data_IF_547918511360
#
_entry.id   IF_547918511360
#
_cell.length_a   1.000
_cell.length_b   1.000
_cell.length_c   1.000
_cell.angle_alpha   90.00
_cell.angle_beta   90.00
_cell.angle_gamma   90.00
#
_symmetry.space_group_name_H-M   'P 1'
#
loop_
_entity.id
_entity.type
_entity.pdbx_description
1 polymer ?
#
# COMPACT_ATOMS: atom_id res chain seq x y z
N UNK A 1 -3.61 10.72 5.38
CA UNK A 1 -4.82 10.76 6.47
C UNK A 1 -5.06 9.68 7.50
N UNK A 2 -5.26 8.75 7.00
CA UNK A 2 -5.12 7.38 8.03
C UNK A 2 -6.45 6.87 7.30
N UNK A 3 -7.06 7.00 5.98
CA UNK A 3 -8.25 6.52 5.76
C UNK A 3 -7.98 4.94 5.72
N UNK A 4 -7.39 3.85 5.35
CA UNK A 4 -7.23 2.69 5.29
C UNK A 4 -7.15 1.91 6.68
N UNK A 5 -6.35 2.77 7.61
CA UNK A 5 -6.51 2.76 9.24
C UNK A 5 -7.09 3.15 10.00
N UNK A 6 -7.97 4.31 9.83
CA UNK A 6 -9.38 4.62 10.26
C UNK A 6 -10.68 3.40 10.28
N UNK A 7 -10.77 3.13 8.72
CA UNK A 7 -11.34 1.93 8.01
C UNK A 7 -10.73 0.43 8.43
N UNK A 8 -9.79 0.26 9.14
CA UNK A 8 -9.64 -1.13 9.11
C UNK A 8 -9.93 -1.26 11.08
N UNK A 9 -9.82 -0.04 11.75
CA UNK A 9 -10.18 0.07 13.36
C UNK A 9 -11.65 0.07 13.36
N UNK A 10 -12.31 0.82 12.73
CA UNK A 10 -13.79 0.45 12.86
C UNK A 10 -14.51 -0.40 12.13
N UNK A 11 -13.93 -1.38 11.34
CA UNK A 11 -14.03 -2.88 11.06
C UNK A 11 -13.71 -3.16 12.50
N UNK A 12 -12.66 -3.59 13.74
CA UNK A 12 -12.76 -4.30 14.86
C UNK A 12 -11.03 -4.46 14.48
N UNK A 13 -10.54 -4.07 13.93
CA UNK A 13 -8.66 -4.79 13.99
C UNK A 13 -8.23 -4.15 15.58
N UNK A 14 -7.66 -4.96 16.40
CA UNK A 14 -7.86 -4.92 17.29
C UNK A 14 -6.27 -3.60 17.32
N UNK A 15 -5.19 -3.78 16.56
CA UNK A 15 -3.99 -3.25 16.48
C UNK A 15 -3.93 -2.63 15.12
N UNK A 16 -3.71 -1.22 14.91
CA UNK A 16 -3.61 -0.26 13.88
C UNK A 16 -2.45 0.56 13.31
N UNK A 17 -1.58 0.48 12.68
CA UNK A 17 -0.78 1.45 13.11
C UNK A 17 -0.55 2.00 11.20
N UNK A 18 -0.72 3.09 10.91
CA UNK A 18 0.05 3.99 9.80
C UNK A 18 1.33 4.35 9.96
N UNK A 19 1.79 4.73 8.89
CA UNK A 19 2.93 4.87 8.93
C UNK A 19 3.32 6.10 7.25
N UNK A 20 3.98 7.19 7.78
CA UNK A 20 4.07 8.31 6.90
C UNK A 20 5.19 9.38 7.19
N UNK A 21 5.71 9.99 6.03
CA UNK A 21 7.06 10.64 6.49
C UNK A 21 6.09 12.45 6.18
N UNK A 22 4.75 12.02 6.31
CA UNK A 22 4.27 13.79 6.09
C UNK A 22 3.84 13.88 7.60
N UNK A 23 4.58 14.61 8.47
CA UNK A 23 3.94 15.13 9.71
C UNK A 23 2.24 15.92 9.95
N UNK A 24 2.03 16.66 8.67
CA UNK A 24 0.43 17.25 8.95
C UNK A 24 -0.35 16.14 8.34
N UNK A 25 -0.35 15.02 7.52
CA UNK A 25 -0.92 14.06 6.91
C UNK A 25 -0.97 12.94 8.68
N UNK A 26 0.00 12.70 9.26
CA UNK A 26 -0.45 12.15 9.94
C UNK A 26 -1.42 13.16 11.77
N UNK A 27 -1.08 14.25 11.75
CA UNK A 27 -2.10 15.03 12.48
C UNK A 27 -3.15 15.03 11.67
N UNK A 28 -3.48 15.09 10.77
CA UNK A 28 -5.10 15.21 10.10
C UNK A 28 -5.65 13.47 10.96
N UNK A 29 -4.61 12.46 10.73
CA UNK A 29 -5.25 11.11 10.78
C UNK A 29 -5.19 11.01 12.50
N UNK A 30 -4.69 11.66 13.49
CA UNK A 30 -4.80 11.32 14.83
C UNK A 30 -6.14 12.09 14.92
N UNK A 31 -5.75 13.44 14.86
CA UNK A 31 -7.47 14.16 14.51
C UNK A 31 -8.67 13.73 13.93
N UNK A 32 -8.61 12.50 13.36
CA UNK A 32 -10.06 12.16 12.41
C UNK A 32 -10.18 10.79 13.40
N UNK A 33 -8.84 10.09 13.78
CA UNK A 33 -9.26 9.14 15.01
C UNK A 33 -9.85 9.25 16.35
N UNK A 34 -9.25 10.34 16.93
CA UNK A 34 -10.14 11.04 17.90
C UNK A 34 -11.01 11.48 17.91
N UNK A 35 -11.68 11.96 16.79
CA UNK A 35 -12.97 12.47 16.49
C UNK A 35 -14.03 11.13 16.35
N UNK A 36 -13.50 10.40 15.64
CA UNK A 36 -14.27 8.90 15.19
C UNK A 36 -14.07 7.86 16.89
N UNK A 37 -13.52 8.25 17.87
CA UNK A 37 -13.48 7.55 18.82
C UNK A 37 -12.20 5.79 18.82
N UNK A 38 -11.47 5.96 17.65
CA UNK A 38 -11.50 4.74 16.95
C UNK A 38 -9.47 4.78 17.60
N UNK A 39 -9.27 3.68 17.80
CA UNK A 39 -7.59 3.54 18.47
C UNK A 39 -6.76 2.81 16.93
N UNK A 40 -5.71 4.22 16.71
CA UNK A 40 -4.48 3.67 15.23
C UNK A 40 -3.10 4.54 16.38
N UNK A 41 -2.22 3.55 16.03
CA UNK A 41 -0.77 4.26 16.00
C UNK A 41 -0.41 5.56 14.64
N UNK A 42 -0.17 6.16 15.01
CA UNK A 42 0.51 6.88 13.55
C UNK A 42 2.47 7.26 14.20
N UNK A 43 2.80 6.81 12.91
CA UNK A 43 3.99 6.60 13.19
C UNK A 43 5.29 7.87 11.98
N UNK A 44 5.33 8.65 12.10
CA UNK A 44 6.66 9.57 11.38
C UNK A 44 7.85 9.07 11.38
N UNK A 45 7.89 8.33 10.39
CA UNK A 45 9.05 7.61 9.61
C UNK A 45 9.65 7.33 7.76
N UNK A 46 10.23 7.47 7.42
CA UNK A 46 10.61 6.51 6.00
C UNK A 46 10.10 4.89 5.94
N UNK A 47 9.58 5.44 4.99
CA UNK A 47 8.34 3.74 5.01
C UNK A 47 9.44 2.52 4.82
N UNK A 48 10.40 2.77 3.98
CA UNK A 48 11.36 1.43 3.37
C UNK A 48 12.17 1.16 4.77
N UNK A 49 12.69 2.09 5.45
CA UNK A 49 13.24 2.11 6.89
C UNK A 49 12.90 1.32 7.69
N UNK A 50 11.07 1.63 7.87
CA UNK A 50 10.47 1.34 8.97
C UNK A 50 9.90 -0.08 9.07
N UNK A 51 9.38 -0.63 7.24
CA UNK A 51 9.41 -1.91 6.84
C UNK A 51 10.64 -3.13 6.96
N UNK A 52 11.89 -2.77 6.79
CA UNK A 52 13.28 -3.03 6.77
C UNK A 52 12.98 -3.45 8.75
N UNK A 53 13.16 -2.27 9.46
CA UNK A 53 13.27 -2.34 11.06
C UNK A 53 12.01 -3.31 11.36
N UNK A 54 10.79 -3.44 11.18
CA UNK A 54 9.50 -4.62 11.05
C UNK A 54 10.06 -5.74 10.76
N UNK A 55 10.54 -6.01 9.39
CA UNK A 55 11.18 -7.44 8.97
C UNK A 55 12.21 -7.62 10.11
N UNK A 56 13.01 -7.21 10.52
CA UNK A 56 14.14 -7.73 11.01
C UNK A 56 13.45 -8.19 12.66
N UNK A 57 13.12 -7.21 13.48
CA UNK A 57 12.06 -7.60 14.44
C UNK A 57 10.81 -8.51 13.94
N UNK A 58 10.99 -9.56 13.33
CA UNK A 58 10.32 -10.09 13.02
C UNK A 58 8.81 -10.31 12.99
N UNK A 59 8.29 -8.81 13.18
CA UNK A 59 6.93 -8.35 13.14
C UNK A 59 5.79 -8.90 11.87
N UNK A 60 4.64 -9.06 12.73
CA UNK A 60 3.60 -9.26 11.40
C UNK A 60 2.07 -8.77 11.56
N UNK A 61 1.67 -8.52 10.10
CA UNK A 61 0.70 -8.28 10.59
C UNK A 61 -0.46 -9.01 9.93
N UNK A 62 -1.99 -9.05 9.87
CA UNK A 62 -2.69 -9.91 9.14
C UNK A 62 -3.13 -9.29 7.76
N UNK A 63 -2.84 -7.48 7.54
CA UNK A 63 -3.27 -7.17 6.54
C UNK A 63 -2.39 -6.25 6.60
N UNK A 64 -2.01 -5.37 5.62
CA UNK A 64 -0.58 -4.65 4.90
C UNK A 64 -0.99 -4.39 3.61
N UNK A 65 -1.22 -2.79 3.91
CA UNK A 65 -1.70 -1.97 3.10
C UNK A 65 -0.49 -0.78 2.42
N UNK A 66 0.16 -0.91 1.34
CA UNK A 66 0.85 -0.06 0.56
C UNK A 66 0.34 0.83 -0.55
N UNK A 67 -0.02 2.14 -0.20
CA UNK A 67 -0.87 2.91 -1.03
C UNK A 67 0.74 4.55 -1.17
N UNK A 68 1.49 4.40 -1.42
CA UNK A 68 2.64 5.01 -1.93
C UNK A 68 1.92 6.36 -2.87
N UNK A 69 3.18 7.38 -2.44
CA UNK A 69 2.86 8.61 -3.86
C UNK A 69 3.22 7.77 -5.14
N UNK A 70 3.36 8.47 -5.92
CA UNK A 70 3.36 8.19 -7.71
C UNK A 70 5.29 7.73 -7.60
N UNK A 71 5.90 6.54 -8.08
CA UNK A 71 7.09 6.51 -8.32
C UNK A 71 7.79 6.50 -9.32
N UNK A 72 6.37 6.67 -10.62
CA UNK A 72 6.38 7.08 -11.75
C UNK A 72 6.01 8.30 -12.04
N UNK A 73 6.60 9.51 -12.02
CA UNK A 73 6.50 10.84 -12.08
C UNK A 73 6.45 11.04 -13.22
N UNK A 74 7.36 10.48 -14.39
CA UNK A 74 7.39 10.54 -15.77
C UNK A 74 7.82 9.62 -16.57
N UNK A 75 7.79 9.26 -18.14
CA UNK A 75 8.05 8.17 -18.61
C UNK A 75 9.69 7.61 -18.48
N UNK A 76 10.31 8.86 -18.13
CA UNK A 76 12.00 8.47 -17.54
C UNK A 76 12.07 7.86 -16.77
N UNK A 77 11.27 7.89 -15.77
CA UNK A 77 11.53 6.96 -14.62
C UNK A 77 10.94 6.16 -14.15
N UNK A 78 10.41 5.12 -15.30
CA UNK A 78 9.67 4.08 -15.49
C UNK A 78 10.37 2.86 -14.95
N UNK A 79 11.63 2.78 -14.98
CA UNK A 79 12.59 1.81 -14.32
C UNK A 79 13.00 1.78 -13.05
N UNK A 80 13.41 3.27 -12.44
CA UNK A 80 13.34 3.15 -10.87
C UNK A 80 12.15 2.91 -10.27
N UNK A 81 11.17 4.02 -10.64
CA UNK A 81 9.91 3.55 -10.04
C UNK A 81 9.63 2.21 -9.84
N UNK A 82 9.21 1.39 -11.63
CA UNK A 82 9.30 0.15 -11.22
C UNK A 82 10.23 -1.03 -10.28
N UNK A 83 11.47 -0.75 -10.18
CA UNK A 83 12.52 -0.96 -8.86
C UNK A 83 11.84 -1.29 -7.82
N UNK A 84 10.92 0.57 -7.65
CA UNK A 84 10.69 1.16 -6.35
C UNK A 84 9.36 0.25 -5.99
N UNK A 85 8.23 0.00 -6.64
CA UNK A 85 7.14 -0.99 -6.51
C UNK A 85 7.53 -2.26 -5.85
N UNK A 86 8.71 -2.57 -6.44
CA UNK A 86 9.13 -4.21 -6.08
C UNK A 86 9.98 -4.31 -4.95
N UNK A 87 10.84 -3.95 -4.87
CA UNK A 87 10.76 -3.55 -3.30
C UNK A 87 9.87 -3.45 -2.01
N UNK A 88 8.86 -2.46 -2.38
CA UNK A 88 7.67 -2.07 -1.55
C UNK A 88 6.85 -3.16 -1.73
N UNK A 89 6.67 -4.14 -2.30
CA UNK A 89 6.17 -5.35 -2.40
C UNK A 89 6.68 -6.28 -1.71
N UNK A 90 7.81 -6.45 -1.65
CA UNK A 90 9.13 -7.65 -1.33
C UNK A 90 9.17 -6.71 0.36
N UNK A 91 9.20 -5.71 0.29
CA UNK A 91 9.66 -5.71 2.18
C UNK A 91 7.64 -5.67 2.96
N UNK A 92 6.90 -5.20 1.66
CA UNK A 92 5.71 -5.40 2.44
C UNK A 92 4.81 -7.07 2.52
N UNK A 93 5.61 -7.82 1.85
CA UNK A 93 5.07 -9.18 1.94
C UNK A 93 5.94 -9.73 3.23
N UNK A 94 7.06 -9.95 3.25
CA UNK A 94 8.12 -9.87 4.50
C UNK A 94 7.28 -9.46 5.60
N UNK A 95 6.74 -8.43 6.09
CA UNK A 95 5.78 -8.01 7.18
C UNK A 95 4.10 -8.44 7.65
N UNK A 96 3.39 -9.48 6.24
CA UNK A 96 2.56 -9.57 5.99
C UNK A 96 2.47 -11.23 6.71
N UNK A 97 1.22 -11.73 7.60
CA UNK A 97 1.51 -12.64 8.49
C UNK A 97 1.26 -14.04 7.21
N UNK A 98 1.67 -15.23 7.83
CA UNK A 98 1.08 -16.55 6.76
C UNK A 98 -0.72 -16.23 6.96
N UNK A 99 -0.98 -16.70 5.52
CA UNK A 99 -2.38 -16.76 5.79
C UNK A 99 -3.03 -15.30 5.85
N UNK A 100 -2.13 -14.29 6.12
CA UNK A 100 -2.48 -12.72 5.49
C UNK A 100 -2.87 -12.36 4.47
N UNK A 101 -3.26 -10.89 4.01
CA UNK A 101 -3.50 -10.17 3.12
C UNK A 101 -3.02 -9.16 2.57
N UNK A 102 -2.48 -8.75 1.57
CA UNK A 102 -1.30 -7.53 1.05
C UNK A 102 -2.19 -6.88 0.18
N UNK A 103 -2.70 -5.70 0.56
CA UNK A 103 -2.63 -4.94 -0.37
C UNK A 103 -1.71 -3.78 -1.01
N UNK A 104 -1.61 -3.86 -2.13
CA UNK A 104 -0.43 -2.73 -3.18
C UNK A 104 -1.18 -1.87 -4.43
N UNK A 105 -1.49 -0.63 -4.17
CA UNK A 105 -2.09 0.81 -4.76
C UNK A 105 -0.68 0.94 -5.67
N UNK A 106 -1.15 2.12 -6.78
CA UNK A 106 -0.67 2.43 -7.48
C UNK A 106 -1.28 3.84 -8.01
N UNK A 107 -0.79 5.04 -7.88
CA UNK A 107 -1.64 5.99 -8.70
C UNK A 107 -1.05 6.84 -9.62
N UNK A 108 0.40 6.03 -9.95
CA UNK A 108 0.83 6.28 -11.45
C UNK A 108 0.92 6.01 -12.72
N UNK A 109 0.35 7.40 -13.28
CA UNK A 109 -0.10 7.34 -14.70
C UNK A 109 1.04 6.60 -15.80
N UNK A 110 2.21 6.81 -15.34
CA UNK A 110 3.00 5.96 -16.28
C UNK A 110 3.45 5.17 -16.25
N UNK A 111 2.79 4.58 -15.40
CA UNK A 111 3.11 2.70 -15.56
C UNK A 111 1.81 2.01 -15.62
N UNK A 112 1.82 1.05 -16.54
CA UNK A 112 0.70 0.18 -16.55
C UNK A 112 0.83 -1.17 -15.65
N UNK A 113 -1.28 -1.11 -15.58
CA UNK A 113 -1.70 -2.21 -14.60
C UNK A 113 -0.57 -3.70 -14.76
N UNK A 114 -0.42 -4.26 -15.87
CA UNK A 114 0.16 -4.92 -16.76
C UNK A 114 2.04 -4.97 -15.92
N UNK A 115 2.32 -4.11 -16.11
CA UNK A 115 3.99 -4.18 -15.42
C UNK A 115 3.98 -3.90 -13.81
N UNK A 116 2.79 -2.78 -13.47
CA UNK A 116 2.78 -2.99 -11.90
C UNK A 116 2.69 -3.95 -11.31
N UNK A 117 1.66 -5.43 -11.72
CA UNK A 117 1.23 -6.01 -11.41
C UNK A 117 2.56 -7.54 -11.69
N UNK A 118 3.62 -7.07 -12.80
CA UNK A 118 4.58 -7.66 -12.75
C UNK A 118 5.43 -7.83 -11.62
N UNK A 119 5.84 -6.05 -11.26
CA UNK A 119 7.17 -5.60 -10.08
C UNK A 119 5.96 -6.15 -8.88
N UNK A 120 5.27 -6.49 -8.62
CA UNK A 120 4.07 -6.32 -7.29
C UNK A 120 4.93 -8.01 -7.05
N UNK A 121 4.24 -8.92 -7.99
CA UNK A 121 4.86 -10.50 -8.02
C UNK A 121 5.77 -10.57 -7.58
N UNK A 122 7.03 -10.32 -8.66
CA UNK A 122 8.07 -10.29 -9.02
C UNK A 122 9.10 -9.23 -6.92
N UNK A 123 8.19 -8.79 -6.33
CA UNK A 123 8.57 -8.50 -5.15
C UNK A 123 7.87 -9.37 -4.22
N UNK A 124 6.95 -9.82 -3.90
CA UNK A 124 6.55 -10.81 -3.20
C UNK A 124 7.40 -12.24 -3.68
N UNK A 125 7.82 -13.02 -4.99
CA UNK A 125 8.98 -14.21 -4.91
C UNK A 125 9.78 -13.52 -4.01
N UNK A 126 10.65 -12.78 -4.44
CA UNK A 126 12.09 -12.39 -3.82
C UNK A 126 11.82 -12.52 -2.29
N UNK A 127 10.25 -12.09 -1.70
CA UNK A 127 10.17 -12.09 -0.21
C UNK A 127 10.33 -13.76 -0.03
N UNK A 128 10.58 -14.85 -0.69
CA UNK A 128 10.17 -16.23 -0.61
C UNK A 128 8.90 -16.58 -0.14
N UNK A 129 7.47 -16.06 -0.89
CA UNK A 129 6.40 -16.04 -0.54
C UNK A 129 5.50 -16.44 -1.60
N UNK A 130 4.70 -17.80 -1.56
CA UNK A 130 3.50 -17.86 -2.27
C UNK A 130 2.74 -16.80 -2.18
N UNK A 131 1.65 -16.56 -3.02
CA UNK A 131 0.86 -15.23 -3.14
C UNK A 131 -0.14 -15.88 -4.28
N UNK A 132 -1.53 -15.42 -4.18
CA UNK A 132 -2.76 -16.02 -5.01
C UNK A 132 -3.63 -14.26 -5.15
N UNK A 133 -3.51 -13.91 -6.50
CA UNK A 133 -3.95 -12.87 -6.68
C UNK A 133 -5.46 -12.28 -6.73
N UNK A 134 -6.07 -11.94 -5.66
CA UNK A 134 -7.57 -12.59 -5.01
C UNK A 134 -8.67 -11.63 -5.85
N UNK A 135 -8.02 -9.98 -5.81
CA UNK A 135 -8.57 -8.94 -6.57
C UNK A 135 -7.71 -8.03 -7.42
N UNK A 136 -8.00 -7.78 -8.21
CA UNK A 136 -7.44 -6.47 -9.42
C UNK A 136 -8.56 -5.57 -9.19
N UNK A 137 -8.17 -4.09 -8.98
CA UNK A 137 -9.19 -3.22 -9.18
C UNK A 137 -8.42 -1.82 -9.69
N UNK A 138 -8.91 -0.91 -10.04
CA UNK A 138 -8.91 0.48 -10.49
C UNK A 138 -9.71 1.27 -9.27
N UNK A 139 -10.25 2.65 -9.91
CA UNK A 139 -11.02 3.81 -9.16
C UNK A 139 -12.36 3.12 -8.63
N UNK A 140 -12.63 3.69 -7.72
CA UNK A 140 -13.92 3.56 -6.90
C UNK A 140 -14.91 4.32 -7.57
N UNK A 141 -15.84 4.20 -7.34
CA UNK A 141 -17.15 4.82 -7.22
C UNK A 141 -16.94 6.32 -6.83
N UNK A 142 -16.01 6.59 -5.47
CA UNK A 142 -16.18 8.29 -5.42
C UNK A 142 -14.81 8.73 -5.95
N UNK A 143 -14.41 7.80 -7.22
CA UNK A 143 -13.15 8.64 -7.83
C UNK A 143 -13.08 8.60 -9.59
N UNK A 144 -14.52 9.10 -9.85
CA UNK A 144 -14.88 8.73 -11.41
C UNK A 144 -14.37 9.02 -12.66
N UNK A 145 -14.03 7.73 -13.51
CA UNK A 145 -13.21 7.53 -14.89
C UNK A 145 -13.81 8.66 -15.58
N UNK A 146 -13.57 9.90 -16.17
CA UNK A 146 -14.04 10.43 -18.12
C UNK A 146 -13.91 9.91 -18.94
N UNK A 147 -15.06 10.05 -19.33
CA UNK A 147 -15.26 8.92 -20.68
C UNK A 147 -14.49 8.84 -21.53
N UNK A 148 -13.80 10.84 -21.75
CA UNK A 148 -12.89 11.11 -22.98
C UNK A 148 -11.83 11.43 -22.49
N UNK A 149 -11.32 11.26 -21.13
CA UNK A 149 -10.45 11.34 -20.76
C UNK A 149 -9.60 10.06 -19.87
N UNK A 150 -9.37 9.32 -20.93
CA UNK A 150 -8.74 7.64 -20.62
C UNK A 150 -7.65 7.70 -19.37
N UNK A 151 -7.11 8.96 -19.50
CA UNK A 151 -5.74 9.37 -18.46
C UNK A 151 -6.07 9.51 -17.00
N UNK A 152 -7.89 9.65 -16.99
CA UNK A 152 -8.08 9.67 -15.41
C UNK A 152 -8.41 7.66 -14.80
N UNK A 153 -8.02 7.40 -15.29
CA UNK A 153 -8.11 6.01 -14.67
C UNK A 153 -6.73 5.34 -14.96
N UNK A 154 -6.27 5.86 -13.44
CA UNK A 154 -4.65 5.98 -13.69
C UNK A 154 -4.40 4.96 -12.04
N UNK A 155 -5.36 4.87 -11.65
CA UNK A 155 -5.79 4.15 -10.02
C UNK A 155 -5.60 2.49 -10.31
N UNK A 156 -4.58 1.44 -9.38
CA UNK A 156 -4.50 0.25 -9.93
C UNK A 156 -4.45 -0.06 -8.43
N UNK A 157 -5.02 -1.59 -8.38
CA UNK A 157 -5.11 -2.05 -6.86
C UNK A 157 -5.11 -2.97 -7.22
N UNK A 158 -4.42 -3.93 -6.37
CA UNK A 158 -3.93 -5.50 -5.98
C UNK A 158 -4.00 -6.09 -4.68
N UNK A 159 -4.54 -6.66 -4.61
CA UNK A 159 -4.89 -8.09 -3.49
C UNK A 159 -4.61 -9.36 -3.38
N UNK A 160 -3.78 -9.74 -2.75
CA UNK A 160 -3.09 -11.00 -2.64
C UNK A 160 -3.23 -11.46 -1.10
N UNK A 161 -3.28 -12.79 -1.00
CA UNK A 161 -3.52 -13.37 -0.38
C UNK A 161 -2.08 -14.47 0.02
N UNK A 162 -1.42 -14.01 1.07
CA UNK A 162 -0.22 -14.98 1.26
C UNK A 162 -0.15 -15.96 2.32
N UNK A 163 0.54 -16.97 1.48
CA UNK A 163 0.56 -18.28 2.47
C UNK A 163 1.27 -18.21 3.90
#
# INVERSE_FOLDING_TARGET
TGGFALAAARAGAKEVAGLDSSAPALALAEDAAASGGLKANFVKTDVFEELERLWAGREKFDLVVADPPPFVKAKKDLEAGAKAYRKLARLSACVTAPGGFLLLASCSHNISTERFAQECAAGVTRAGRAARLIRQAGAACDHPIHPLLPESAYLKALVYALD
#
